data_IF_763727023708
#
_entry.id   IF_763727023708
#
_cell.length_a   1.000
_cell.length_b   1.000
_cell.length_c   1.000
_cell.angle_alpha   90.00
_cell.angle_beta   90.00
_cell.angle_gamma   90.00
#
_symmetry.space_group_name_H-M   'P 1'
#
loop_
_entity.id
_entity.type
_entity.pdbx_description
1 polymer ?
#
# COMPACT_ATOMS: atom_id res chain seq x y z
N UNK A 1 10.22 -36.03 9.91
CA UNK A 1 9.99 -35.08 8.50
C UNK A 1 9.58 -34.06 9.04
N UNK A 2 10.78 -32.77 9.54
CA UNK A 2 9.59 -31.56 9.93
C UNK A 2 9.44 -31.17 8.78
N UNK A 3 8.18 -30.67 8.68
CA UNK A 3 7.83 -29.77 6.87
C UNK A 3 8.68 -28.40 7.80
N UNK A 4 9.87 -27.63 7.12
CA UNK A 4 10.22 -26.48 7.08
C UNK A 4 9.11 -25.80 6.18
N UNK A 5 8.13 -25.07 7.16
CA UNK A 5 7.43 -24.36 6.35
C UNK A 5 8.28 -23.07 6.09
N UNK A 6 8.64 -23.08 4.41
CA UNK A 6 9.03 -21.78 4.22
C UNK A 6 8.49 -20.44 4.91
N UNK A 7 8.89 -19.69 5.04
CA UNK A 7 8.47 -18.18 5.80
C UNK A 7 8.45 -17.72 4.40
N UNK A 8 7.04 -17.27 3.82
CA UNK A 8 6.68 -16.32 2.82
C UNK A 8 7.67 -15.25 2.80
N UNK A 9 8.70 -14.50 2.06
CA UNK A 9 9.43 -13.39 2.22
C UNK A 9 8.21 -12.00 1.92
N UNK A 10 7.91 -10.89 2.75
CA UNK A 10 7.30 -9.99 2.44
C UNK A 10 7.60 -9.14 1.35
N UNK A 11 6.11 -8.79 1.22
CA UNK A 11 6.82 -7.72 0.04
C UNK A 11 6.41 -6.51 -0.57
N UNK A 12 6.96 -5.81 -1.12
CA UNK A 12 6.83 -3.79 -1.10
C UNK A 12 5.66 -3.94 -2.20
N UNK A 13 4.63 -3.85 -2.33
CA UNK A 13 4.11 -2.99 -3.87
C UNK A 13 4.03 -2.03 -3.69
N UNK A 14 4.79 -1.33 -5.18
CA UNK A 14 4.65 -0.12 -5.47
C UNK A 14 3.43 0.30 -6.20
N UNK A 15 2.94 1.43 -6.15
CA UNK A 15 1.67 1.67 -7.11
C UNK A 15 2.49 2.38 -8.02
N UNK A 16 3.24 2.56 -8.62
CA UNK A 16 3.77 3.49 -9.53
C UNK A 16 5.67 3.05 -9.52
N UNK A 17 6.33 2.27 -10.40
CA UNK A 17 7.83 2.47 -10.51
C UNK A 17 8.23 3.23 -12.11
N UNK A 18 8.17 4.67 -11.59
CA UNK A 18 8.48 5.68 -12.67
C UNK A 18 9.95 6.69 -12.22
N UNK A 19 10.68 5.86 -12.21
CA UNK A 19 12.62 6.51 -12.21
C UNK A 19 13.09 7.07 -10.84
N UNK A 20 12.35 6.73 -9.52
CA UNK A 20 12.46 6.62 -8.54
C UNK A 20 13.22 5.71 -7.99
N UNK A 21 14.70 5.79 -6.96
CA UNK A 21 14.61 4.54 -6.28
C UNK A 21 14.47 4.05 -5.19
N UNK A 22 14.02 2.94 -5.26
CA UNK A 22 13.13 2.27 -4.35
C UNK A 22 14.21 1.02 -3.19
N UNK A 23 15.80 1.50 -3.39
CA UNK A 23 16.36 0.25 -2.85
C UNK A 23 16.16 0.06 -1.22
N UNK A 24 15.82 1.66 -0.82
CA UNK A 24 15.98 1.90 0.50
C UNK A 24 14.55 0.67 1.31
N UNK A 25 13.25 0.55 0.30
CA UNK A 25 12.21 -0.19 0.69
C UNK A 25 12.23 -1.53 0.82
N UNK A 26 13.62 -2.43 -0.20
CA UNK A 26 13.75 -3.52 0.02
C UNK A 26 13.62 -3.98 1.13
N UNK A 27 14.54 -3.80 2.43
CA UNK A 27 14.40 -3.86 3.71
C UNK A 27 12.83 -4.44 4.15
N UNK A 28 11.92 -3.50 3.73
CA UNK A 28 10.89 -3.90 4.06
C UNK A 28 9.75 -5.78 3.45
N UNK A 29 11.12 -5.73 2.25
CA UNK A 29 9.96 -6.96 1.62
C UNK A 29 10.57 -6.84 0.17
N UNK A 30 10.43 -7.83 -0.82
CA UNK A 30 10.93 -7.66 -2.18
C UNK A 30 9.73 -6.65 -2.74
N UNK A 31 10.69 -5.95 -3.72
CA UNK A 31 9.59 -4.52 -4.11
C UNK A 31 8.80 -5.30 -5.76
N UNK A 32 7.63 -5.16 -5.76
CA UNK A 32 6.74 -5.45 -6.67
C UNK A 32 5.72 -4.46 -7.49
N UNK A 33 6.05 -3.86 -8.64
CA UNK A 33 5.35 -2.83 -9.13
C UNK A 33 4.13 -3.23 -9.81
N UNK A 34 3.24 -2.42 -9.57
CA UNK A 34 1.99 -2.58 -10.19
C UNK A 34 1.89 -1.91 -11.45
N UNK A 35 2.40 -0.92 -11.38
CA UNK A 35 2.17 -0.39 -12.95
C UNK A 35 3.93 0.58 -12.97
N UNK A 36 4.22 0.88 -14.53
CA UNK A 36 5.18 1.40 -14.60
C UNK A 36 4.99 2.62 -15.77
N UNK A 37 6.15 3.85 -15.21
CA UNK A 37 6.39 4.83 -16.22
C UNK A 37 5.13 5.43 -16.13
N UNK A 38 4.85 6.31 -17.33
CA UNK A 38 3.68 7.23 -17.85
C UNK A 38 2.26 6.16 -17.70
N UNK A 39 0.93 6.35 -17.41
CA UNK A 39 -0.10 5.91 -16.93
C UNK A 39 -1.10 6.76 -17.39
N UNK A 40 -1.42 5.84 -18.75
CA UNK A 40 -2.83 7.09 -19.33
C UNK A 40 -4.06 6.90 -18.65
N UNK A 41 -4.63 8.07 -18.12
CA UNK A 41 -6.05 7.87 -17.58
C UNK A 41 -7.09 8.66 -18.33
N UNK A 42 -6.66 8.07 -19.79
CA UNK A 42 -7.72 8.00 -20.75
C UNK A 42 -8.88 6.72 -20.56
N UNK A 43 -8.84 5.76 -19.72
CA UNK A 43 -9.01 4.40 -19.72
C UNK A 43 -9.21 4.18 -18.19
N UNK A 44 -9.70 4.80 -17.16
CA UNK A 44 -9.45 4.50 -15.56
C UNK A 44 -10.57 2.87 -15.40
N UNK A 45 -10.94 2.35 -16.28
CA UNK A 45 -11.59 1.26 -15.88
C UNK A 45 -10.38 -0.13 -15.93
N UNK A 46 -9.31 0.70 -16.95
CA UNK A 46 -8.19 -0.64 -17.37
C UNK A 46 -7.44 -0.49 -16.47
N UNK A 47 -6.91 0.44 -16.04
CA UNK A 47 -6.15 1.39 -14.91
C UNK A 47 -6.63 0.61 -13.70
N UNK A 48 -7.81 0.77 -13.02
CA UNK A 48 -8.52 -0.09 -11.95
C UNK A 48 -8.13 -1.46 -12.16
N UNK A 49 -8.69 -2.22 -13.66
CA UNK A 49 -8.47 -3.99 -13.53
C UNK A 49 -7.15 -4.09 -12.72
N UNK A 50 -6.37 -3.18 -14.07
CA UNK A 50 -4.77 -3.78 -13.59
C UNK A 50 -4.28 -3.45 -12.21
N UNK A 51 -4.94 -2.55 -11.65
CA UNK A 51 -4.45 -2.43 -9.93
C UNK A 51 -5.51 -3.65 -9.42
N UNK A 52 -6.02 -3.98 -9.36
CA UNK A 52 -6.88 -4.88 -8.37
C UNK A 52 -6.11 -6.32 -9.02
N UNK A 53 -5.71 -6.81 -10.23
CA UNK A 53 -5.00 -8.03 -10.23
C UNK A 53 -3.76 -8.10 -9.79
N UNK A 54 -3.04 -7.17 -9.86
CA UNK A 54 -1.69 -7.28 -9.17
C UNK A 54 -2.17 -7.13 -7.11
N UNK A 55 -2.34 -6.28 -6.82
CA UNK A 55 -2.91 -5.87 -4.74
C UNK A 55 -3.62 -7.42 -4.86
N UNK A 56 -4.83 -8.03 -5.64
CA UNK A 56 -5.02 -9.46 -5.53
C UNK A 56 -4.19 -10.25 -5.21
N UNK A 57 -2.97 -10.33 -5.43
CA UNK A 57 -1.98 -11.62 -5.59
C UNK A 57 -1.13 -11.22 -3.93
N UNK A 58 -1.25 -9.78 -2.94
CA UNK A 58 -0.51 -9.25 -2.14
C UNK A 58 -1.40 -9.86 -0.33
N UNK A 59 -0.98 -9.86 0.24
CA UNK A 59 -1.49 -10.61 1.52
C UNK A 59 -0.88 -9.31 3.04
N UNK A 60 -1.90 -9.79 3.46
CA UNK A 60 -2.16 -9.12 4.92
C UNK A 60 -0.74 -8.27 5.32
N UNK A 61 -0.19 -8.89 5.46
CA UNK A 61 1.34 -8.61 5.87
C UNK A 61 2.56 -7.81 4.91
N UNK A 62 2.01 -7.74 4.05
CA UNK A 62 2.88 -6.86 2.73
C UNK A 62 2.78 -5.45 2.87
N UNK A 63 3.20 -4.63 2.33
CA UNK A 63 3.50 -3.00 2.16
C UNK A 63 2.75 -2.75 1.05
N UNK A 64 1.96 -1.68 0.76
CA UNK A 64 1.97 -0.94 -0.01
C UNK A 64 2.89 0.53 -0.23
N UNK A 65 3.53 0.49 -0.89
CA UNK A 65 4.62 1.63 -1.07
C UNK A 65 3.55 2.92 -2.41
N UNK A 66 3.04 4.26 -1.86
CA UNK A 66 2.78 4.88 -2.64
C UNK A 66 3.64 6.00 -3.61
N UNK A 67 3.44 5.92 -4.63
CA UNK A 67 4.51 6.02 -5.53
C UNK A 67 3.63 6.59 -6.75
N UNK A 68 4.15 7.83 -7.57
CA UNK A 68 2.75 7.94 -8.79
C UNK A 68 1.98 8.71 -8.39
N UNK A 69 1.00 8.85 -9.08
CA UNK A 69 -0.09 9.78 -9.24
C UNK A 69 -1.14 9.48 -8.23
N UNK A 70 -1.90 10.23 -6.81
CA UNK A 70 -2.91 10.59 -5.69
C UNK A 70 -3.56 9.20 -6.70
N UNK A 71 -4.52 9.42 -7.95
CA UNK A 71 -5.23 8.09 -8.42
C UNK A 71 -4.70 6.68 -8.10
N UNK A 72 -3.62 6.39 -8.35
CA UNK A 72 -2.85 5.56 -8.54
C UNK A 72 -2.81 5.01 -6.75
N UNK A 73 -2.53 5.68 -5.73
CA UNK A 73 -2.55 5.58 -4.55
C UNK A 73 -3.30 5.14 -4.06
N UNK A 74 -4.88 6.07 -4.40
CA UNK A 74 -5.99 5.74 -3.95
C UNK A 74 -6.51 4.24 -3.90
N UNK A 75 -6.60 4.36 -5.31
CA UNK A 75 -7.35 3.07 -6.13
C UNK A 75 -6.54 1.63 -5.71
N UNK A 76 -5.01 2.02 -5.35
CA UNK A 76 -4.77 0.94 -4.77
C UNK A 76 -5.00 0.70 -3.95
N UNK A 77 -4.84 1.23 -2.04
CA UNK A 77 -5.58 1.63 -1.17
C UNK A 77 -6.70 0.81 -0.47
N UNK A 78 -7.50 1.38 -1.76
CA UNK A 78 -9.05 1.50 -1.57
C UNK A 78 -9.23 -0.55 -1.71
N UNK A 79 -8.56 -0.86 -2.83
CA UNK A 79 -8.41 -2.27 -3.26
C UNK A 79 -8.17 -3.15 -2.10
N UNK A 80 -6.83 -2.69 -1.68
CA UNK A 80 -6.26 -3.75 -0.19
C UNK A 80 -7.24 -3.43 0.41
N UNK A 81 -7.23 -2.46 1.11
CA UNK A 81 -8.39 -2.66 2.20
C UNK A 81 -9.69 -3.19 2.67
N UNK A 82 -10.41 -3.37 0.99
CA UNK A 82 -11.55 -3.88 0.77
C UNK A 82 -11.01 -5.34 1.03
N UNK A 83 -9.85 -6.22 0.43
CA UNK A 83 -9.36 -7.31 0.32
C UNK A 83 -8.75 -7.76 1.95
N UNK A 84 -8.03 -7.27 2.54
CA UNK A 84 -7.18 -7.46 3.82
C UNK A 84 -8.09 -7.04 5.11
N UNK A 85 -8.72 -6.00 4.96
CA UNK A 85 -9.32 -5.47 6.16
C UNK A 85 -8.00 -4.33 7.12
N UNK A 86 -6.77 -4.25 6.71
CA UNK A 86 -5.98 -3.62 7.21
C UNK A 86 -4.94 -3.31 5.77
N UNK A 87 -4.04 -2.22 5.93
CA UNK A 87 -3.00 -1.75 5.15
C UNK A 87 -1.91 -1.30 5.60
N UNK A 88 -0.52 -2.04 5.45
CA UNK A 88 0.10 -1.45 5.74
C UNK A 88 1.07 -0.38 4.68
N UNK A 89 1.42 0.55 4.95
CA UNK A 89 1.52 1.91 3.95
C UNK A 89 3.23 2.29 3.92
N UNK A 90 3.89 2.29 3.49
CA UNK A 90 4.92 3.24 3.33
C UNK A 90 5.04 4.54 2.50
N UNK A 91 5.45 5.91 3.11
CA UNK A 91 5.67 6.82 2.48
C UNK A 91 6.88 7.87 2.36
N UNK A 92 7.37 7.30 0.89
CA UNK A 92 8.43 8.11 1.16
C UNK A 92 8.77 9.44 1.38
N UNK A 93 9.40 9.85 3.22
CA UNK A 93 9.59 11.02 3.81
C UNK A 93 10.72 11.84 3.13
N UNK A 94 10.43 12.93 2.23
CA UNK A 94 12.03 13.50 1.39
C UNK A 94 12.18 14.77 2.78
N UNK A 95 11.86 15.10 3.39
CA UNK A 95 12.27 15.95 4.93
C UNK A 95 13.55 15.44 5.26
N UNK A 96 13.07 13.71 6.13
CA UNK A 96 13.74 12.88 6.93
C UNK A 96 14.36 12.59 6.12
N UNK A 97 15.99 12.43 5.76
CA UNK A 97 16.96 11.73 5.44
C UNK A 97 16.48 10.45 3.84
N UNK A 98 14.94 10.84 3.59
CA UNK A 98 14.99 10.05 2.44
C UNK A 98 14.58 8.54 2.96
N UNK A 99 13.89 8.44 4.06
CA UNK A 99 13.58 7.25 4.55
C UNK A 99 11.98 7.17 3.95
N UNK A 100 11.19 6.03 4.35
CA UNK A 100 9.78 5.68 4.63
C UNK A 100 9.04 5.79 5.83
N UNK A 101 8.03 6.18 6.04
CA UNK A 101 7.21 6.38 7.00
C UNK A 101 6.38 5.37 7.10
N UNK A 102 6.32 4.40 7.93
CA UNK A 102 5.29 3.45 7.83
C UNK A 102 3.52 4.19 8.41
N UNK A 103 3.02 3.47 7.83
CA UNK A 103 1.49 3.99 8.66
C UNK A 103 0.17 2.77 8.46
N UNK A 104 -0.25 2.01 9.60
CA UNK A 104 -1.09 0.63 9.69
C UNK A 104 -2.61 1.42 9.59
N UNK A 105 -3.37 1.04 8.83
CA UNK A 105 -4.45 1.49 9.08
C UNK A 105 -5.21 -0.02 8.99
N UNK A 106 -5.80 -0.27 10.02
CA UNK A 106 -6.97 -1.38 10.14
C UNK A 106 -8.34 -0.75 10.47
N UNK A 107 -9.66 -1.34 10.18
CA UNK A 107 -10.58 -1.47 10.34
C UNK A 107 -10.88 -0.96 12.14
N UNK A 108 -10.24 -1.88 12.86
CA UNK A 108 -10.05 -1.13 14.07
C UNK A 108 -10.23 0.18 14.63
N UNK A 109 -8.88 0.57 13.85
CA UNK A 109 -8.39 2.01 14.35
C UNK A 109 -8.96 3.27 14.08
N UNK A 110 -9.21 2.91 12.22
CA UNK A 110 -10.34 3.56 12.44
C UNK A 110 -11.66 3.77 12.54
N UNK A 111 -12.71 3.13 13.19
CA UNK A 111 -13.75 2.86 14.31
C UNK A 111 -13.45 3.14 15.32
N UNK A 112 -12.33 3.08 16.21
CA UNK A 112 -11.47 3.83 17.21
C UNK A 112 -11.91 5.55 17.05
N UNK A 113 -11.12 5.98 16.26
CA UNK A 113 -10.82 6.97 15.12
C UNK A 113 -12.29 8.23 15.14
N UNK A 114 -13.16 7.38 14.68
CA UNK A 114 -14.61 7.97 14.15
C UNK A 114 -15.47 8.11 15.48
N UNK A 115 -15.41 7.59 16.86
CA UNK A 115 -16.19 6.98 18.49
C UNK A 115 -15.79 8.12 18.85
N UNK A 116 -13.94 8.17 18.92
CA UNK A 116 -13.84 9.48 19.60
C UNK A 116 -14.04 10.99 19.02
N UNK A 117 -14.16 10.65 17.78
CA UNK A 117 -14.99 12.23 16.85
C UNK A 117 -16.42 12.33 17.03
N UNK A 118 -16.91 11.43 17.14
CA UNK A 118 -18.55 11.18 17.28
C UNK A 118 -19.02 11.75 18.77
N UNK A 119 -18.14 11.11 19.72
CA UNK A 119 -18.15 11.57 21.28
C UNK A 119 -17.22 13.21 21.39
N UNK A 120 -17.02 13.98 20.69
CA UNK A 120 -16.50 14.75 21.10
C UNK A 120 -17.38 16.52 20.33
N UNK A 121 -18.37 16.21 19.87
CA UNK A 121 -19.46 17.05 19.14
C UNK A 121 -20.55 17.70 20.51
N UNK A 122 -19.74 17.18 21.53
CA UNK A 122 -20.89 16.37 23.30
C UNK A 122 -20.09 17.78 24.15
N UNK A 123 -19.03 18.28 23.84
CA UNK A 123 -18.33 19.05 24.81
C UNK A 123 -17.83 20.61 25.29
#
# INVERSE_FOLDING_TARGET
MESTATVEEARVFVTNLAGHDYTKAEKYGKIVPITHGYVSFQSLDRVKFQITEEVYKSKPHDWLLLSGTPLLSVVAATVWFAIHHQINLLVYDQKDSGKYRELKITQKNVHDMLTVLEGSDGA
#
